data_IF_227676549946
#
_entry.id   IF_227676549946
#
_cell.length_a   1.000
_cell.length_b   1.000
_cell.length_c   1.000
_cell.angle_alpha   90.00
_cell.angle_beta   90.00
_cell.angle_gamma   90.00
#
_symmetry.space_group_name_H-M   'P 1'
#
loop_
_entity.id
_entity.type
_entity.pdbx_description
1 polymer ?
#
# COMPACT_ATOMS: atom_id res chain seq x y z
N UNK A 1 8.13 1.19 25.21
CA UNK A 1 7.59 2.38 24.56
C UNK A 1 6.74 1.70 23.31
N UNK A 2 5.09 1.43 22.92
CA UNK A 2 4.76 0.51 21.86
C UNK A 2 5.25 1.20 20.50
N UNK A 3 6.24 2.33 20.53
CA UNK A 3 6.03 2.82 19.00
C UNK A 3 6.98 2.68 18.12
N UNK A 4 8.41 2.12 19.16
CA UNK A 4 9.54 1.19 18.05
C UNK A 4 10.26 2.13 17.37
N UNK A 5 10.01 1.95 15.87
CA UNK A 5 10.55 2.84 14.62
C UNK A 5 9.95 3.62 14.49
N UNK A 6 8.84 3.60 14.81
CA UNK A 6 8.03 5.32 14.17
C UNK A 6 7.77 5.96 15.68
N UNK A 7 8.58 5.48 16.71
CA UNK A 7 8.72 6.61 17.61
C UNK A 7 9.51 8.08 17.38
N UNK A 8 8.67 9.42 17.41
CA UNK A 8 8.83 10.33 17.17
C UNK A 8 8.17 10.73 15.41
N UNK A 9 7.56 10.14 14.84
CA UNK A 9 7.18 10.10 13.58
C UNK A 9 5.75 10.72 13.81
N UNK A 10 5.19 11.82 12.90
CA UNK A 10 4.06 12.26 12.83
C UNK A 10 3.06 11.06 12.62
N UNK A 11 1.94 11.14 13.05
CA UNK A 11 0.41 10.16 13.08
C UNK A 11 0.39 9.68 11.81
N UNK A 12 0.45 10.89 10.57
CA UNK A 12 0.05 10.46 9.74
C UNK A 12 0.94 9.51 8.83
N UNK A 13 2.16 9.75 8.99
CA UNK A 13 3.30 8.70 8.45
C UNK A 13 3.68 7.23 9.20
N UNK A 14 2.41 6.89 10.27
CA UNK A 14 2.25 5.50 10.88
C UNK A 14 1.29 4.65 9.80
N UNK A 15 1.54 3.56 9.27
CA UNK A 15 1.06 2.77 8.50
C UNK A 15 -0.29 2.50 9.24
N UNK A 16 -1.20 1.95 8.21
CA UNK A 16 -2.53 1.50 9.41
C UNK A 16 -2.15 0.38 9.32
N UNK A 17 -1.50 -0.78 8.69
CA UNK A 17 -1.26 -1.75 9.54
C UNK A 17 -0.70 -1.85 10.47
N UNK A 18 0.05 -1.21 10.59
CA UNK A 18 0.47 -0.75 12.53
C UNK A 18 -0.45 -0.57 13.19
N UNK A 19 -0.90 0.19 12.62
CA UNK A 19 -1.98 1.22 13.93
C UNK A 19 -3.23 0.16 14.45
N UNK A 20 -3.62 -0.68 13.21
CA UNK A 20 -4.52 -2.00 13.49
C UNK A 20 -3.60 -2.92 14.31
N UNK A 21 -2.30 -3.23 14.27
CA UNK A 21 -1.84 -4.13 15.20
C UNK A 21 -1.48 -3.23 16.64
N UNK A 22 -1.48 -2.42 16.69
CA UNK A 22 -1.05 -1.69 17.66
C UNK A 22 -2.54 -1.41 18.47
N UNK A 23 -3.54 -1.48 17.86
CA UNK A 23 -4.52 -1.55 18.73
C UNK A 23 -5.18 -2.63 19.09
N UNK A 24 -4.67 -3.64 18.11
CA UNK A 24 -5.13 -4.96 18.70
C UNK A 24 -4.31 -5.77 19.30
N UNK A 25 -2.86 -5.64 19.71
CA UNK A 25 -2.16 -6.14 20.82
C UNK A 25 -1.28 -4.96 21.27
N UNK A 26 -1.85 -4.05 21.94
CA UNK A 26 -1.29 -3.11 22.45
C UNK A 26 -2.49 -2.01 23.42
N UNK A 27 -2.28 -2.43 24.70
CA UNK A 27 -3.18 -1.93 25.75
C UNK A 27 -2.55 -0.21 25.47
N UNK A 28 -3.33 0.74 25.27
CA UNK A 28 -2.92 1.80 25.09
C UNK A 28 -3.64 2.78 25.57
N UNK A 29 -2.95 3.83 26.36
CA UNK A 29 -3.21 4.59 27.25
C UNK A 29 -3.91 5.84 26.46
N UNK A 30 -5.07 6.52 26.73
CA UNK A 30 -5.39 7.53 26.55
C UNK A 30 -4.56 8.69 26.75
N UNK A 31 -4.29 9.79 25.75
CA UNK A 31 -4.55 10.08 25.08
C UNK A 31 -5.16 9.11 23.33
N UNK A 32 -3.86 8.39 23.42
CA UNK A 32 -2.83 7.77 22.37
C UNK A 32 -4.10 6.67 21.66
N UNK A 33 -5.03 5.83 22.53
CA UNK A 33 -6.17 5.39 22.32
C UNK A 33 -6.84 6.14 21.47
N UNK A 34 -8.11 7.14 21.63
CA UNK A 34 -8.45 7.94 21.04
C UNK A 34 -7.73 8.39 19.81
N UNK A 35 -6.89 8.54 19.56
CA UNK A 35 -6.31 8.71 18.31
C UNK A 35 -6.58 7.68 17.06
N UNK A 36 -5.67 6.89 17.83
CA UNK A 36 -6.05 5.24 17.35
C UNK A 36 -7.38 5.04 16.32
N UNK A 37 -8.80 4.95 17.65
CA UNK A 37 -9.48 4.73 17.31
C UNK A 37 -10.06 5.46 16.38
N UNK A 38 -9.96 7.09 16.00
CA UNK A 38 -10.49 7.75 15.30
C UNK A 38 -10.15 7.64 14.12
N UNK A 39 -8.65 7.42 13.73
CA UNK A 39 -8.09 7.04 12.47
C UNK A 39 -8.91 5.59 11.77
N UNK A 40 -9.01 4.46 12.85
CA UNK A 40 -9.39 3.15 12.55
C UNK A 40 -11.07 3.76 12.12
N UNK A 41 -11.70 4.74 12.43
CA UNK A 41 -13.20 4.37 12.38
C UNK A 41 -13.21 5.95 10.75
N UNK A 42 -11.94 6.07 10.54
CA UNK A 42 -12.42 7.43 9.38
C UNK A 42 -11.85 6.62 8.25
N UNK A 43 -10.97 5.05 8.36
CA UNK A 43 -11.17 4.08 7.73
C UNK A 43 -11.79 3.05 7.20
N UNK A 44 -13.21 3.13 7.78
CA UNK A 44 -13.95 2.81 7.89
C UNK A 44 -15.26 3.01 6.73
N UNK A 45 -14.82 4.49 6.44
CA UNK A 45 -15.62 4.96 5.47
C UNK A 45 -15.66 3.64 3.99
N UNK A 46 -16.56 3.86 3.46
CA UNK A 46 -16.58 2.62 2.17
C UNK A 46 -15.89 3.01 0.54
N UNK A 47 -15.50 4.46 0.92
CA UNK A 47 -14.74 5.36 0.07
C UNK A 47 -13.33 4.33 -0.25
N UNK A 48 -12.85 4.22 1.22
CA UNK A 48 -11.50 3.80 1.77
C UNK A 48 -11.55 2.54 1.53
N UNK A 49 -12.15 1.76 1.90
CA UNK A 49 -12.58 -0.17 1.10
C UNK A 49 -12.35 -0.14 0.02
N UNK A 50 -13.32 0.58 -0.58
CA UNK A 50 -13.40 0.51 -2.39
C UNK A 50 -11.97 0.47 -2.63
N UNK A 51 -11.02 1.97 -2.19
CA UNK A 51 -9.85 1.95 -2.77
C UNK A 51 -8.91 0.41 -1.71
N UNK A 52 -8.93 -0.07 -1.18
CA UNK A 52 -8.27 -0.92 -0.18
C UNK A 52 -8.48 -2.37 -1.05
N UNK A 53 -9.86 -2.53 -1.64
CA UNK A 53 -9.72 -3.67 -2.30
C UNK A 53 -9.98 -3.73 -3.56
N UNK A 54 -9.23 -2.46 -4.25
CA UNK A 54 -8.70 -2.46 -5.23
C UNK A 54 -7.34 -1.80 -5.66
N UNK A 55 -6.33 -2.56 -4.68
CA UNK A 55 -5.23 -2.30 -4.92
C UNK A 55 -5.12 -2.96 -6.57
N UNK A 56 -4.97 -2.70 -7.64
CA UNK A 56 -4.68 -4.15 -7.95
C UNK A 56 -2.99 -5.12 -7.76
N UNK A 57 -3.14 -5.90 -8.06
CA UNK A 57 -1.51 -7.01 -7.61
C UNK A 57 -1.10 -6.79 -8.60
N UNK A 58 -0.40 -5.41 -8.90
CA UNK A 58 0.69 -5.15 -9.41
C UNK A 58 1.88 -6.12 -10.03
N UNK A 59 2.03 -7.29 -9.14
CA UNK A 59 2.83 -8.26 -9.38
C UNK A 59 2.02 -9.39 -10.72
N UNK A 60 0.88 -9.70 -10.62
CA UNK A 60 -0.13 -10.62 -11.56
C UNK A 60 -0.20 -9.31 -12.74
N UNK A 61 -0.51 -8.41 -12.37
CA UNK A 61 -0.70 -7.35 -13.60
C UNK A 61 0.84 -7.18 -14.44
N UNK A 62 2.54 -7.25 -14.00
CA UNK A 62 3.57 -7.32 -14.28
C UNK A 62 3.62 -8.41 -14.96
N UNK A 63 3.33 -9.88 -14.22
CA UNK A 63 2.93 -11.12 -15.25
C UNK A 63 2.36 -11.04 -16.58
N UNK A 64 1.01 -10.74 -16.53
CA UNK A 64 0.35 -10.34 -17.75
C UNK A 64 0.46 -9.42 -19.36
N UNK A 65 1.39 -8.26 -18.48
CA UNK A 65 2.28 -7.53 -19.38
C UNK A 65 3.40 -8.14 -20.24
N UNK A 66 4.19 -8.77 -18.92
CA UNK A 66 5.73 -9.46 -19.57
C UNK A 66 4.87 -10.54 -20.55
N UNK A 67 4.14 -11.12 -20.09
CA UNK A 67 3.47 -11.96 -21.49
C UNK A 67 3.20 -11.90 -22.67
N UNK A 68 2.75 -10.48 -22.90
CA UNK A 68 2.27 -9.89 -23.83
C UNK A 68 3.50 -9.56 -24.93
N UNK A 69 4.44 -8.54 -24.13
CA UNK A 69 4.84 -7.33 -24.75
C UNK A 69 6.45 -8.10 -24.65
N UNK A 70 6.77 -9.08 -23.93
CA UNK A 70 8.09 -9.94 -24.30
C UNK A 70 8.57 -9.96 -25.46
N UNK A 71 10.14 -9.07 -25.91
CA UNK A 71 10.18 -8.88 -26.33
C UNK A 71 10.76 -10.26 -27.65
N UNK A 72 11.01 -11.84 -27.09
CA UNK A 72 11.08 -12.95 -27.12
C UNK A 72 10.11 -13.15 -27.74
N UNK A 73 8.84 -12.41 -27.86
CA UNK A 73 7.83 -12.94 -28.34
C UNK A 73 7.01 -12.51 -29.58
N UNK A 74 6.12 -13.07 -30.56
CA UNK A 74 5.94 -12.51 -32.16
C UNK A 74 5.48 -11.19 -31.66
N UNK A 75 5.88 -10.19 -32.10
CA UNK A 75 4.80 -8.89 -32.04
C UNK A 75 5.05 -7.95 -30.56
N UNK A 76 6.34 -8.61 -29.54
CA UNK A 76 6.76 -7.89 -28.59
C UNK A 76 7.63 -6.66 -28.62
N UNK A 77 8.08 -5.83 -28.10
CA UNK A 77 8.95 -4.48 -28.44
C UNK A 77 9.52 -4.80 -26.98
N UNK A 78 10.47 -4.01 -26.69
CA UNK A 78 11.74 -3.62 -26.16
C UNK A 78 10.77 -2.20 -25.99
N UNK A 79 10.75 -1.34 -26.43
CA UNK A 79 9.94 0.09 -26.15
C UNK A 79 9.08 -0.20 -24.97
N UNK A 80 8.26 -1.39 -25.30
CA UNK A 80 6.82 -1.51 -25.00
C UNK A 80 6.78 -2.63 -23.59
N UNK A 81 8.33 -2.95 -23.16
CA UNK A 81 8.44 -3.23 -21.59
C UNK A 81 8.75 -2.54 -20.89
N UNK A 82 9.44 -1.90 -21.67
CA UNK A 82 10.44 -0.54 -20.80
C UNK A 82 9.09 0.35 -20.29
N UNK A 83 8.26 1.07 -20.95
CA UNK A 83 7.18 1.40 -20.50
C UNK A 83 6.43 1.28 -19.45
N UNK A 84 6.09 -0.21 -19.77
CA UNK A 84 5.29 -1.21 -18.53
C UNK A 84 6.08 -1.44 -17.25
N UNK A 85 7.44 -1.50 -17.23
CA UNK A 85 8.13 -1.45 -15.91
C UNK A 85 8.24 -0.02 -15.58
N UNK A 86 8.53 0.65 -15.95
CA UNK A 86 7.96 2.41 -15.83
C UNK A 86 7.19 2.95 -15.01
N UNK A 87 5.80 2.83 -15.57
CA UNK A 87 4.52 3.11 -14.94
C UNK A 87 4.55 2.30 -13.47
N UNK A 88 4.96 0.85 -13.67
CA UNK A 88 4.79 -0.17 -12.39
C UNK A 88 5.93 0.22 -11.22
N UNK A 89 6.97 0.79 -11.77
CA UNK A 89 7.81 1.54 -10.39
C UNK A 89 7.24 2.58 -10.24
N UNK A 90 6.42 3.69 -10.86
CA UNK A 90 6.00 5.00 -10.41
C UNK A 90 5.23 4.27 -9.78
N UNK A 91 3.87 3.46 -9.57
CA UNK A 91 2.85 2.93 -9.22
C UNK A 91 3.41 2.29 -7.49
N UNK A 92 4.65 1.56 -7.55
CA UNK A 92 5.31 1.02 -6.45
C UNK A 92 5.99 1.85 -5.88
N UNK A 93 6.09 3.42 -6.18
CA UNK A 93 6.83 4.66 -5.60
C UNK A 93 5.62 5.43 -4.93
N UNK A 94 4.35 5.03 -5.27
CA UNK A 94 3.23 6.52 -4.88
C UNK A 94 2.24 5.72 -4.08
N UNK A 95 2.78 4.05 -3.40
CA UNK A 95 2.39 3.66 -2.37
C UNK A 95 2.79 3.92 -0.88
#
# INVERSE_FOLDING_TARGET
>A
MPFGQYKGKPFDEVPDDYIQWLFKNVDLRPPLSIYVLRRLSQQRSPETEIHRRHQPDLRALRRRFSAKYHPDRKGGCRNAMTAVNELIDELESNQ
#
